data_IF_305193224470
#
_entry.id   IF_305193224470
#
_cell.length_a   1.000
_cell.length_b   1.000
_cell.length_c   1.000
_cell.angle_alpha   90.00
_cell.angle_beta   90.00
_cell.angle_gamma   90.00
#
_symmetry.space_group_name_H-M   'P 1'
#
loop_
_entity.id
_entity.type
_entity.pdbx_description
1 polymer ?
#
# COMPACT_ATOMS: atom_id res chain seq x y z
N UNK A 1 3.15 -0.60 -30.49
CA UNK A 1 1.93 -0.06 -30.32
C UNK A 1 1.65 0.88 -29.32
N UNK A 2 1.56 2.07 -28.97
CA UNK A 2 1.29 2.81 -28.27
C UNK A 2 0.23 2.95 -27.55
N UNK A 3 -0.03 2.70 -26.49
CA UNK A 3 -0.82 2.61 -25.66
C UNK A 3 -1.65 3.75 -25.30
N UNK A 4 -2.93 4.25 -25.70
CA UNK A 4 -3.75 5.60 -25.18
C UNK A 4 -3.85 5.27 -23.90
N UNK A 5 -3.39 5.91 -22.95
CA UNK A 5 -2.71 6.38 -21.80
C UNK A 5 -4.19 6.63 -20.62
N UNK A 6 -5.52 7.13 -21.65
CA UNK A 6 -6.25 8.05 -21.16
C UNK A 6 -7.70 7.58 -20.99
N UNK A 7 -8.20 6.41 -21.03
CA UNK A 7 -9.61 5.50 -21.18
C UNK A 7 -8.79 4.50 -19.82
N UNK A 8 -9.85 4.00 -19.36
CA UNK A 8 -9.69 3.17 -17.92
C UNK A 8 -10.56 2.07 -18.53
N UNK A 9 -10.07 0.53 -18.76
CA UNK A 9 -11.02 -0.60 -19.09
C UNK A 9 -11.32 -1.00 -17.91
N UNK A 10 -11.50 -0.29 -16.97
CA UNK A 10 -12.33 -1.33 -15.62
C UNK A 10 -11.20 -2.54 -14.76
N UNK A 11 -10.20 -2.68 -15.66
CA UNK A 11 -9.36 -3.93 -15.07
C UNK A 11 -7.78 -3.06 -14.17
N UNK A 12 -8.04 -3.53 -13.23
CA UNK A 12 -6.65 -2.93 -12.66
C UNK A 12 -5.11 -2.96 -13.35
N UNK A 13 -4.65 -4.02 -13.86
CA UNK A 13 -3.35 -4.37 -13.99
C UNK A 13 -3.45 -3.34 -15.28
N UNK A 14 -4.70 -3.53 -16.44
CA UNK A 14 -4.72 -3.42 -17.82
C UNK A 14 -4.53 -1.48 -17.12
N UNK A 15 -5.02 -1.10 -16.53
CA UNK A 15 -5.48 0.61 -15.95
C UNK A 15 -4.08 0.95 -15.44
N UNK A 16 -3.29 -0.08 -15.20
CA UNK A 16 -2.03 0.59 -14.37
C UNK A 16 -1.26 1.66 -15.30
N UNK A 17 -0.29 2.25 -14.99
CA UNK A 17 -0.12 3.42 -14.09
C UNK A 17 -1.38 4.12 -13.44
N UNK A 18 -2.20 3.90 -14.24
CA UNK A 18 -3.48 5.19 -13.46
C UNK A 18 -4.19 4.84 -12.47
N UNK A 19 -4.69 6.44 -12.27
CA UNK A 19 -5.33 6.15 -10.81
C UNK A 19 -6.85 6.53 -11.20
N UNK A 20 -7.75 6.00 -10.47
CA UNK A 20 -9.08 6.33 -10.96
C UNK A 20 -9.48 6.73 -9.31
N UNK A 21 -9.55 7.62 -9.58
CA UNK A 21 -10.73 8.65 -8.22
C UNK A 21 -12.19 8.28 -7.91
N UNK A 22 -13.05 7.54 -8.57
CA UNK A 22 -14.23 7.00 -8.39
C UNK A 22 -14.15 6.33 -7.03
N UNK A 23 -12.45 5.29 -6.97
CA UNK A 23 -12.55 4.46 -5.98
C UNK A 23 -12.62 4.94 -4.44
N UNK A 24 -12.99 3.82 -3.71
CA UNK A 24 -12.87 4.04 -2.22
C UNK A 24 -11.78 4.25 -1.81
N UNK A 25 -11.54 5.14 -0.87
CA UNK A 25 -9.84 5.34 -0.39
C UNK A 25 -9.38 4.93 1.17
N UNK A 26 -8.56 4.49 1.26
CA UNK A 26 -8.21 3.83 2.37
C UNK A 26 -6.61 4.05 2.71
N UNK A 27 -6.43 4.51 3.61
CA UNK A 27 -4.87 4.17 4.51
C UNK A 27 -4.26 2.96 4.57
N UNK A 28 -3.75 2.54 4.32
CA UNK A 28 -2.90 1.32 5.18
C UNK A 28 -1.56 1.26 5.89
N UNK A 29 -1.31 0.99 6.97
CA UNK A 29 -0.18 0.95 7.33
C UNK A 29 0.49 -0.04 7.61
N UNK A 30 2.09 0.37 7.19
CA UNK A 30 2.75 -1.05 7.12
C UNK A 30 4.51 -0.37 8.25
N UNK A 31 4.62 -1.34 8.75
CA UNK A 31 5.70 -1.15 9.51
C UNK A 31 7.34 -1.17 8.98
N UNK A 32 8.07 0.01 9.13
CA UNK A 32 9.14 0.17 8.63
C UNK A 32 10.09 -1.11 8.14
N UNK A 33 10.14 -2.20 8.93
CA UNK A 33 10.61 -3.50 8.78
C UNK A 33 10.64 -3.97 7.31
N UNK A 34 9.22 -3.72 6.63
CA UNK A 34 8.43 -4.44 5.48
C UNK A 34 8.09 -3.27 4.95
N UNK A 35 8.03 -2.35 5.36
CA UNK A 35 7.86 -1.09 4.38
C UNK A 35 8.72 -0.91 3.13
N UNK A 36 10.15 -0.29 3.47
CA UNK A 36 11.45 -0.11 2.13
C UNK A 36 11.30 -1.83 1.61
N UNK A 37 11.40 -2.70 2.29
CA UNK A 37 11.58 -4.17 1.21
C UNK A 37 10.59 -4.23 0.48
N UNK A 38 9.29 -4.16 0.92
CA UNK A 38 8.24 -4.34 -0.39
C UNK A 38 7.95 -3.00 -1.41
N UNK A 39 8.17 -1.67 -0.62
CA UNK A 39 8.23 -0.57 -1.73
C UNK A 39 9.82 0.06 -1.39
N UNK A 40 10.43 -0.68 -2.79
CA UNK A 40 12.03 0.33 -2.34
C UNK A 40 11.68 1.47 -3.13
N UNK A 41 10.83 1.82 -4.18
CA UNK A 41 10.73 3.50 -4.57
C UNK A 41 10.25 4.10 -3.61
N UNK A 42 9.69 3.69 -2.47
CA UNK A 42 9.14 4.62 -1.63
C UNK A 42 9.66 4.93 -0.23
N UNK A 43 10.97 4.28 -0.24
CA UNK A 43 12.23 4.05 0.61
C UNK A 43 12.70 5.89 0.94
N UNK A 44 12.59 5.58 2.44
CA UNK A 44 12.96 7.22 2.69
C UNK A 44 14.60 8.04 3.01
N UNK A 45 15.31 9.04 2.85
CA UNK A 45 16.71 8.91 2.64
C UNK A 45 17.26 8.25 3.78
N UNK A 46 17.19 8.52 4.90
CA UNK A 46 17.56 8.10 5.99
C UNK A 46 17.15 6.49 6.71
N UNK A 47 16.71 5.60 5.84
CA UNK A 47 17.44 4.35 5.39
C UNK A 47 18.25 3.55 4.85
N UNK A 48 19.28 2.78 5.47
CA UNK A 48 19.90 2.13 4.62
C UNK A 48 20.39 1.33 3.36
N UNK A 49 20.81 2.02 2.31
CA UNK A 49 20.88 1.37 1.07
C UNK A 49 21.16 0.09 1.01
N UNK A 50 21.58 -1.02 1.82
CA UNK A 50 21.52 -2.37 2.35
C UNK A 50 20.23 -2.83 2.11
N UNK A 51 18.99 -1.98 2.63
CA UNK A 51 17.83 -2.92 2.79
C UNK A 51 17.08 -2.85 1.26
N UNK A 52 17.70 -2.79 0.17
CA UNK A 52 16.91 -3.09 -1.23
C UNK A 52 17.74 -4.12 -1.46
N UNK A 53 17.58 -5.69 -0.97
CA UNK A 53 17.97 -6.33 -1.76
C UNK A 53 17.59 -6.76 -2.98
N UNK A 54 18.06 -7.29 -4.35
CA UNK A 54 17.44 -7.71 -5.92
C UNK A 54 16.90 -8.56 -5.35
N UNK A 55 15.38 -9.12 -5.36
CA UNK A 55 14.56 -10.03 -5.30
C UNK A 55 13.23 -9.38 -6.11
N UNK A 56 12.38 -10.70 -6.47
CA UNK A 56 11.24 -10.59 -7.50
C UNK A 56 10.47 -9.65 -7.01
N UNK A 57 10.22 -9.47 -5.45
CA UNK A 57 8.65 -8.44 -5.17
C UNK A 57 9.32 -6.77 -5.44
N UNK A 58 10.89 -6.65 -5.05
CA UNK A 58 11.69 -5.42 -5.05
C UNK A 58 10.98 -5.23 -6.88
N UNK A 59 11.15 -5.49 -7.74
CA UNK A 59 11.20 -5.52 -9.14
C UNK A 59 9.42 -5.73 -9.46
N UNK A 60 8.45 -6.05 -8.94
CA UNK A 60 7.63 -5.76 -9.21
C UNK A 60 6.58 -4.94 -9.20
N UNK A 61 5.37 -4.55 -10.13
CA UNK A 61 4.14 -3.72 -9.42
C UNK A 61 3.11 -4.16 -8.54
N UNK A 62 2.98 -5.51 -8.75
CA UNK A 62 2.26 -6.49 -8.18
C UNK A 62 2.92 -6.21 -6.75
N UNK A 63 2.07 -6.22 -5.57
CA UNK A 63 2.65 -6.32 -4.12
C UNK A 63 1.81 -7.34 -3.45
N UNK A 64 1.99 -8.00 -2.25
CA UNK A 64 1.44 -8.94 -1.47
C UNK A 64 1.68 -8.78 0.25
N UNK A 65 0.54 -8.02 1.15
CA UNK A 65 0.63 -8.11 2.10
C UNK A 65 -0.18 -8.56 3.06
N UNK A 66 0.34 -8.94 4.24
CA UNK A 66 -0.61 -9.76 4.83
C UNK A 66 -1.03 -8.93 6.32
N UNK A 67 -1.98 -8.82 6.84
CA UNK A 67 -2.51 -7.83 8.19
C UNK A 67 -3.48 -8.50 8.61
N UNK A 68 -3.57 -8.02 10.05
CA UNK A 68 -4.64 -8.59 11.01
C UNK A 68 -5.55 -7.02 11.13
N UNK A 69 -5.27 -6.42 10.83
CA UNK A 69 -6.14 -4.58 10.71
C UNK A 69 -7.30 -4.89 10.19
N UNK A 70 -8.19 -4.70 11.20
CA UNK A 70 -9.92 -4.54 11.45
C UNK A 70 -10.17 -3.87 9.82
N UNK A 71 -11.23 -4.54 9.28
CA UNK A 71 -11.45 -3.50 8.12
C UNK A 71 -11.62 -3.61 7.21
N UNK A 72 -9.44 -4.39 6.78
CA UNK A 72 -8.88 -4.47 5.73
C UNK A 72 -9.74 -5.71 4.79
N UNK A 73 -10.54 -7.01 5.10
CA UNK A 73 -10.85 -8.21 4.71
C UNK A 73 -12.42 -7.74 4.29
N UNK A 74 -12.56 -5.97 4.01
CA UNK A 74 -14.33 -5.84 3.16
C UNK A 74 -13.44 -4.78 2.14
N UNK A 75 -11.84 -4.51 1.90
CA UNK A 75 -11.29 -4.36 0.82
C UNK A 75 -11.87 -4.54 -0.79
N UNK A 76 -11.90 -4.31 -1.83
CA UNK A 76 -12.87 -4.39 -3.07
C UNK A 76 -11.40 -4.16 -4.22
N UNK A 77 -11.62 -5.08 -5.38
CA UNK A 77 -10.36 -4.78 -6.36
C UNK A 77 -10.86 -3.19 -6.62
N UNK A 78 -10.42 -2.32 -7.16
CA UNK A 78 -10.30 -1.12 -7.58
C UNK A 78 -10.54 0.17 -6.18
N UNK A 79 -10.04 -0.52 -4.96
CA UNK A 79 -10.32 0.59 -3.92
C UNK A 79 -8.54 1.17 -4.07
N UNK A 80 -8.52 2.10 -3.48
CA UNK A 80 -7.33 3.47 -3.57
C UNK A 80 -6.77 2.99 -2.11
N UNK A 81 -5.22 2.79 -2.07
CA UNK A 81 -4.75 2.61 -1.12
C UNK A 81 -3.51 3.46 -0.91
N UNK A 82 -3.19 4.62 0.22
CA UNK A 82 -2.52 5.27 0.78
C UNK A 82 -1.61 4.35 1.31
N UNK A 83 -0.47 4.10 1.16
CA UNK A 83 0.58 3.56 2.04
C UNK A 83 1.44 3.75 2.77
N UNK A 84 1.06 3.84 4.57
CA UNK A 84 1.69 4.35 5.47
C UNK A 84 2.90 3.83 6.45
N UNK A 85 3.89 3.96 6.30
CA UNK A 85 5.06 3.83 7.09
C UNK A 85 4.83 4.20 8.33
N UNK A 86 4.92 3.56 9.24
CA UNK A 86 4.62 3.73 10.74
C UNK A 86 5.63 4.34 11.41
N UNK A 87 6.13 5.00 12.38
CA UNK A 87 6.90 5.56 13.00
C UNK A 87 7.76 4.46 13.52
N UNK A 88 9.53 4.51 13.67
CA UNK A 88 10.10 3.65 14.11
C UNK A 88 10.83 3.89 15.49
N UNK A 89 10.20 4.57 15.88
CA UNK A 89 9.70 4.99 17.57
C UNK A 89 11.47 5.41 18.00
N UNK A 90 11.80 6.61 16.91
CA UNK A 90 12.74 6.87 17.22
C UNK A 90 12.85 8.63 17.56
N UNK A 91 11.65 8.71 17.03
CA UNK A 91 11.07 9.85 17.53
C UNK A 91 9.06 9.89 17.69
N UNK A 92 8.72 11.56 17.82
CA UNK A 92 7.02 11.14 18.18
C UNK A 92 6.48 10.90 16.18
N UNK A 93 5.51 9.95 16.66
CA UNK A 93 4.95 9.51 15.67
C UNK A 93 4.03 10.53 14.29
N UNK A 94 3.79 11.74 15.13
CA UNK A 94 3.50 13.05 14.23
C UNK A 94 5.07 13.22 13.08
N UNK A 95 6.13 13.22 13.20
CA UNK A 95 7.11 13.50 12.47
C UNK A 95 7.81 12.05 11.53
N UNK A 96 7.56 11.19 12.16
CA UNK A 96 8.46 9.95 12.07
C UNK A 96 7.30 8.65 11.12
N UNK A 97 5.78 8.77 11.32
CA UNK A 97 5.35 7.98 10.39
C UNK A 97 4.60 9.15 9.58
N UNK A 98 4.63 8.29 7.82
CA UNK A 98 4.64 9.13 6.70
C UNK A 98 3.41 8.12 5.72
N UNK A 99 3.11 8.99 4.80
CA UNK A 99 2.28 8.77 3.73
C UNK A 99 3.17 8.75 2.86
N UNK A 100 3.49 7.34 1.89
CA UNK A 100 4.67 6.99 0.93
C UNK A 100 4.22 6.72 -0.49
N UNK A 101 3.55 6.34 -0.84
CA UNK A 101 2.89 5.79 -1.73
C UNK A 101 1.06 6.05 -2.06
N UNK A 102 0.62 5.85 -3.35
CA UNK A 102 -1.10 5.23 -3.56
C UNK A 102 -0.57 4.01 -4.43
N UNK A 103 -1.44 3.53 -4.00
CA UNK A 103 -1.57 1.83 -4.54
C UNK A 103 -2.99 1.31 -4.82
N UNK A 104 -3.39 0.84 -5.80
CA UNK A 104 -4.75 0.05 -6.26
C UNK A 104 -4.89 -1.20 -5.46
N UNK A 105 -6.09 -2.35 -4.63
CA UNK A 105 -6.24 -2.93 -4.88
C UNK A 105 -6.18 -4.14 -5.65
N UNK A 106 -5.96 -5.14 -6.34
CA UNK A 106 -6.33 -5.88 -7.00
C UNK A 106 -7.31 -7.15 -6.40
N UNK A 107 -6.85 -7.79 -5.55
CA UNK A 107 -7.48 -9.00 -4.78
C UNK A 107 -7.47 -8.89 -3.16
N UNK A 108 -8.25 -9.28 -2.51
CA UNK A 108 -8.13 -9.53 -1.02
C UNK A 108 -8.88 -11.09 -0.83
N UNK A 109 -8.02 -12.13 -0.21
CA UNK A 109 -8.66 -13.52 0.12
C UNK A 109 -7.90 -13.79 1.62
N UNK A 110 -8.67 -14.27 2.26
CA UNK A 110 -7.71 -14.95 3.82
C UNK A 110 -6.98 -16.11 3.44
N UNK A 111 -6.38 -16.33 4.51
CA UNK A 111 -4.91 -17.19 4.37
C UNK A 111 -5.59 -18.29 4.55
N UNK A 112 -7.32 -18.36 5.28
CA UNK A 112 -7.83 -19.89 5.43
C UNK A 112 -8.50 -20.72 4.39
N UNK A 113 -8.54 -19.65 2.70
CA UNK A 113 -8.65 -19.93 1.64
C UNK A 113 -7.91 -20.89 0.66
N UNK A 114 -6.35 -20.54 1.06
CA UNK A 114 -5.60 -21.66 0.45
C UNK A 114 -5.58 -22.76 0.96
N UNK A 115 -5.33 -23.95 0.12
CA UNK A 115 -5.66 -25.55 0.56
C UNK A 115 -4.62 -26.10 0.71
N UNK A 116 -3.51 -25.63 1.41
CA UNK A 116 -1.81 -25.38 2.05
C UNK A 116 -1.04 -24.64 2.17
N UNK A 117 -0.30 -24.57 2.94
CA UNK A 117 0.92 -23.90 3.49
C UNK A 117 1.75 -23.77 2.03
N UNK A 118 1.87 -24.75 1.44
CA UNK A 118 2.90 -24.73 -0.14
C UNK A 118 2.28 -23.59 -0.64
N UNK A 119 0.90 -23.86 -1.22
CA UNK A 119 -0.08 -22.91 -1.89
C UNK A 119 -0.27 -21.58 -1.33
N UNK A 120 0.00 -21.09 -0.57
CA UNK A 120 0.78 -19.70 0.23
C UNK A 120 1.70 -19.48 -0.11
N UNK A 121 2.60 -20.02 -0.08
CA UNK A 121 3.92 -19.59 -0.55
C UNK A 121 4.66 -19.60 -1.71
N UNK A 122 4.01 -20.73 -2.60
CA UNK A 122 3.53 -20.03 -4.07
C UNK A 122 3.06 -18.63 -4.35
N UNK A 123 1.85 -18.51 -3.78
CA UNK A 123 1.41 -16.94 -4.53
C UNK A 123 1.94 -15.71 -3.52
N UNK A 124 2.29 -15.90 -2.54
CA UNK A 124 3.35 -14.75 -1.71
C UNK A 124 4.73 -14.95 -2.28
N UNK A 125 5.25 -15.83 -2.63
CA UNK A 125 7.16 -16.07 -3.39
C UNK A 125 7.12 -14.83 -4.49
N UNK A 126 6.14 -14.27 -4.87
CA UNK A 126 6.46 -13.61 -5.92
C UNK A 126 6.66 -11.94 -5.75
N UNK A 127 5.87 -11.49 -4.74
CA UNK A 127 5.15 -10.37 -4.51
C UNK A 127 4.79 -9.81 -2.89
N UNK A 128 5.62 -10.64 -2.24
CA UNK A 128 5.41 -10.52 -0.79
C UNK A 128 6.47 -10.29 0.02
N UNK A 129 7.25 -9.43 0.81
CA UNK A 129 8.17 -9.31 1.75
C UNK A 129 8.24 -9.70 2.60
N UNK A 130 7.07 -10.79 3.24
CA UNK A 130 7.59 -11.87 4.11
C UNK A 130 8.55 -13.30 3.93
N UNK A 131 9.06 -13.04 4.43
CA UNK A 131 10.23 -14.75 4.53
C UNK A 131 9.34 -16.04 4.58
N UNK A 132 9.29 -17.06 3.63
CA UNK A 132 8.94 -18.62 3.91
C UNK A 132 8.83 -18.72 5.22
N UNK A 133 9.32 -18.50 6.16
CA UNK A 133 9.53 -19.09 7.98
C UNK A 133 8.62 -18.28 8.74
N UNK A 134 8.38 -16.85 8.05
CA UNK A 134 7.37 -15.93 8.45
C UNK A 134 5.92 -15.91 8.33
N UNK A 135 5.92 -16.33 6.97
CA UNK A 135 4.40 -17.18 6.13
C UNK A 135 4.15 -18.10 6.68
N UNK A 136 5.00 -19.15 7.10
CA UNK A 136 4.45 -20.58 7.49
C UNK A 136 4.07 -20.26 8.95
N UNK A 137 5.06 -19.51 9.60
CA UNK A 137 4.15 -18.95 11.38
C UNK A 137 3.38 -18.22 11.23
N UNK A 138 2.90 -17.38 10.41
CA UNK A 138 1.52 -17.06 10.23
C UNK A 138 0.16 -17.69 9.32
N UNK A 139 0.31 -18.63 8.64
CA UNK A 139 -0.67 -20.11 8.57
C UNK A 139 -0.94 -20.46 9.79
N UNK A 140 0.41 -21.11 10.63
CA UNK A 140 0.08 -21.81 11.70
C UNK A 140 -0.72 -21.29 13.13
N UNK A 141 -0.40 -20.17 13.07
CA UNK A 141 -0.73 -19.38 14.19
C UNK A 141 -1.53 -18.14 14.11
N UNK A 142 -2.63 -18.26 12.42
CA UNK A 142 -3.82 -17.14 11.98
C UNK A 142 -3.58 -15.89 12.34
N UNK A 143 -2.07 -15.11 12.14
CA UNK A 143 -1.61 -14.52 12.93
C UNK A 143 -1.93 -12.92 12.18
N UNK A 144 -1.98 -12.78 10.82
CA UNK A 144 -2.68 -12.00 9.62
C UNK A 144 -3.35 -12.98 8.76
N UNK A 145 -4.82 -12.49 9.42
CA UNK A 145 -5.91 -13.72 8.34
C UNK A 145 -5.43 -12.76 6.98
N UNK A 146 -5.43 -11.52 6.71
CA UNK A 146 -6.07 -11.10 5.49
C UNK A 146 -4.82 -10.53 4.47
N UNK A 147 -5.07 -11.53 3.51
CA UNK A 147 -4.09 -11.16 2.32
C UNK A 147 -4.80 -9.78 1.15
N UNK A 148 -3.86 -9.25 1.30
CA UNK A 148 -3.97 -7.90 0.53
C UNK A 148 -2.86 -7.74 -0.66
N UNK A 149 -3.56 -8.18 -1.85
CA UNK A 149 -2.92 -7.82 -2.97
C UNK A 149 -3.10 -6.64 -4.01
N UNK A 150 -1.95 -5.69 -4.23
CA UNK A 150 -2.52 -4.48 -5.06
C UNK A 150 -1.40 -3.92 -6.18
N UNK A 151 -1.29 -3.29 -6.99
CA UNK A 151 -0.73 -2.35 -7.86
C UNK A 151 0.07 -1.43 -7.33
N UNK A 152 1.25 -0.92 -7.57
CA UNK A 152 1.68 0.36 -7.14
C UNK A 152 1.92 0.94 -7.75
N UNK A 153 0.53 2.15 -7.73
CA UNK A 153 0.28 2.86 -9.21
C UNK A 153 1.97 4.10 -8.95
N UNK A 154 2.20 4.86 -7.91
CA UNK A 154 2.81 6.31 -7.78
C UNK A 154 3.93 6.31 -6.60
N UNK A 155 4.66 6.26 -6.33
CA UNK A 155 5.19 6.70 -5.32
C UNK A 155 4.89 8.38 -5.13
N UNK A 156 4.67 8.96 -3.62
CA UNK A 156 4.73 10.77 -3.39
C UNK A 156 5.97 11.29 -3.81
N UNK A 157 6.51 12.11 -4.57
CA UNK A 157 7.50 12.84 -4.96
C UNK A 157 7.85 13.53 -3.16
N UNK A 158 6.99 13.85 -2.56
CA UNK A 158 7.36 14.60 -1.16
C UNK A 158 6.45 13.31 -0.06
N UNK A 159 7.32 13.17 0.76
CA UNK A 159 6.70 12.16 1.99
C UNK A 159 5.92 13.10 2.87
N UNK A 160 4.09 12.70 3.51
CA UNK A 160 3.62 13.22 4.14
C UNK A 160 3.35 12.98 5.42
N UNK A 161 4.06 13.54 6.35
CA UNK A 161 4.20 13.38 7.61
C UNK A 161 3.02 13.39 8.55
N UNK A 162 2.70 12.55 9.40
CA UNK A 162 1.37 12.40 10.38
C UNK A 162 0.84 13.72 10.48
N UNK A 163 1.88 14.69 10.79
CA UNK A 163 1.39 16.05 11.10
C UNK A 163 0.96 16.61 9.75
N UNK A 164 1.41 16.53 8.70
CA UNK A 164 0.89 16.91 7.43
C UNK A 164 -0.62 16.19 7.48
N UNK A 165 -0.83 15.06 7.54
CA UNK A 165 -1.83 14.62 7.65
C UNK A 165 -3.37 15.19 8.62
N UNK A 166 -2.62 15.63 9.81
CA UNK A 166 -3.72 15.63 10.37
C UNK A 166 -4.02 17.51 10.33
N UNK A 167 -3.02 17.96 10.35
CA UNK A 167 -2.56 19.32 10.26
C UNK A 167 -3.74 20.29 8.94
N UNK A 168 -3.57 18.72 8.10
CA UNK A 168 -4.96 19.50 6.88
C UNK A 168 -6.03 18.35 6.66
N UNK A 169 -5.95 18.25 7.89
CA UNK A 169 -7.53 17.05 8.07
C UNK A 169 -7.66 15.98 6.64
N UNK A 170 -6.98 15.39 6.53
CA UNK A 170 -6.77 14.14 6.20
C UNK A 170 -7.11 12.66 7.06
N UNK A 171 -6.78 12.92 8.18
CA UNK A 171 -7.09 12.23 9.34
C UNK A 171 -6.78 12.81 10.83
N UNK A 172 -8.32 12.44 11.56
CA UNK A 172 -8.04 13.03 12.80
C UNK A 172 -6.96 12.62 13.79
N UNK A 173 -6.18 13.05 14.54
CA UNK A 173 -5.28 13.00 15.30
C UNK A 173 -5.78 11.62 16.47
N UNK A 174 -6.82 11.24 16.59
CA UNK A 174 -7.20 10.56 17.41
C UNK A 174 -7.41 9.04 16.50
N UNK A 175 -7.37 9.38 15.39
CA UNK A 175 -7.97 8.23 14.03
C UNK A 175 -6.72 6.92 14.62
N UNK A 176 -7.36 5.56 14.74
CA UNK A 176 -6.35 4.58 14.51
C UNK A 176 -5.41 4.77 12.93
N UNK A 177 -4.58 5.15 13.40
CA UNK A 177 -3.46 5.03 11.52
C UNK A 177 -3.53 3.67 11.16
N UNK A 178 -3.90 2.47 11.65
CA UNK A 178 -3.79 1.00 11.12
C UNK A 178 -4.09 0.94 9.50
N UNK A 179 -5.32 1.06 10.26
CA UNK A 179 -5.92 0.95 8.70
C UNK A 179 -7.29 2.03 8.45
N UNK A 180 -7.55 2.89 7.82
CA UNK A 180 -8.87 3.82 7.83
C UNK A 180 -9.32 4.18 6.33
N UNK A 181 -10.23 4.40 6.49
CA UNK A 181 -11.11 5.25 5.40
C UNK A 181 -11.11 6.84 5.56
N UNK A 182 -10.41 7.29 4.03
CA UNK A 182 -10.26 8.70 3.61
C UNK A 182 -11.56 8.94 2.71
N UNK A 183 -11.75 10.71 2.86
CA UNK A 183 -12.71 10.99 2.08
C UNK A 183 -11.98 11.62 1.08
N UNK A 184 -12.88 12.04 -0.12
CA UNK A 184 -11.87 12.42 -1.37
C UNK A 184 -11.23 13.67 -1.02
N UNK A 185 -11.90 14.69 -0.60
CA UNK A 185 -10.97 15.57 -0.05
C UNK A 185 -9.37 15.65 0.59
N UNK A 186 -9.69 14.47 1.50
CA UNK A 186 -8.30 14.34 2.16
C UNK A 186 -7.34 13.22 1.37
N UNK A 187 -7.77 12.23 0.58
CA UNK A 187 -7.10 11.60 -0.67
C UNK A 187 -6.51 13.15 -1.72
N UNK A 188 -7.78 14.03 -1.78
CA UNK A 188 -6.69 14.91 -3.16
C UNK A 188 -5.75 16.21 -2.37
N UNK A 189 -5.94 16.34 -0.93
CA UNK A 189 -4.61 16.44 -0.28
C UNK A 189 -3.30 15.98 -0.02
N UNK A 190 -3.73 14.26 -0.24
CA UNK A 190 -2.48 13.34 -0.40
C UNK A 190 -1.84 13.81 -1.75
N UNK A 191 -2.61 13.79 -3.05
CA UNK A 191 -2.67 13.18 -4.55
C UNK A 191 -1.50 15.09 -4.36
N UNK A 192 -2.13 16.29 -3.87
CA UNK A 192 -1.53 17.75 -4.52
C UNK A 192 0.03 17.67 -3.28
N UNK A 193 -0.39 17.49 -2.48
CA UNK A 193 1.02 17.83 -1.50
C UNK A 193 2.09 16.97 -1.91
N UNK A 194 1.32 15.43 -2.08
CA UNK A 194 2.56 14.32 -2.22
C UNK A 194 3.35 14.40 -3.85
N UNK A 195 2.89 15.46 -4.30
CA UNK A 195 3.38 16.14 -5.53
C UNK A 195 3.24 14.44 -6.50
N UNK A 196 1.84 13.37 -6.60
CA UNK A 196 1.34 12.83 -8.08
C UNK A 196 1.37 13.53 -9.11
N UNK A 197 2.02 13.29 -10.35
CA UNK A 197 1.31 13.66 -11.50
C UNK A 197 -0.21 13.66 -11.96
N UNK A 198 -0.26 14.96 -12.26
CA UNK A 198 -2.02 15.17 -12.92
C UNK A 198 -1.82 14.39 -14.25
N UNK A 199 -0.96 13.53 -14.78
CA UNK A 199 -1.38 12.43 -16.38
C UNK A 199 -1.22 10.90 -15.48
N UNK A 200 -1.46 11.20 -14.20
CA UNK A 200 -1.70 9.33 -13.80
C UNK A 200 -3.14 9.70 -13.01
N UNK A 201 -3.64 10.48 -12.92
CA UNK A 201 -4.90 11.15 -11.91
C UNK A 201 -5.85 10.96 -13.04
N UNK A 202 -6.64 10.30 -12.83
CA UNK A 202 -8.20 10.23 -13.87
C UNK A 202 -9.64 9.76 -13.15
N UNK A 203 -10.15 11.15 -13.24
CA UNK A 203 -11.19 11.53 -12.91
C UNK A 203 -12.49 11.55 -13.80
N UNK A 204 -13.03 10.66 -13.54
CA UNK A 204 -14.18 9.74 -14.41
C UNK A 204 -15.37 10.84 -13.88
N UNK A 205 -16.08 12.12 -13.84
CA UNK A 205 -17.09 12.62 -13.44
C UNK A 205 -18.33 11.46 -14.32
#
# INVERSE_FOLDING_TARGET
MVRSLRRLSGDVVTDYPLINLAGRKFLLAIYPDWHTRLLPDSKLHNESPDVVKDVSHTNSIHKVYLTAMQGTANLRRGDLLVIYRTGDNAAPARFRSVATSICTVEEVRDIATFPSVDALLEYCAPYSVFTDDELRRFWANRKYPNLVRFAYNAALKKRLTRGDLIDHGVIDEKAYAGFASLTDAGFQVIIERGGISASLVIDQA
#
